data_IF_791800148167
#
_entry.id   IF_791800148167
#
_cell.length_a   1.000
_cell.length_b   1.000
_cell.length_c   1.000
_cell.angle_alpha   90.00
_cell.angle_beta   90.00
_cell.angle_gamma   90.00
#
_symmetry.space_group_name_H-M   'P 1'
#
loop_
_entity.id
_entity.type
_entity.pdbx_description
1 polymer ?
#
# COMPACT_ATOMS: atom_id res chain seq x y z
N UNK A 1 0.45 -33.47 34.19
CA UNK A 1 -0.84 -33.97 34.42
C UNK A 1 -1.83 -34.04 33.13
N UNK A 2 -1.94 -34.99 32.47
CA UNK A 2 -2.96 -34.85 31.60
C UNK A 2 -4.39 -35.01 32.15
N UNK A 3 -5.11 -34.24 31.05
CA UNK A 3 -6.36 -34.10 31.01
C UNK A 3 -6.99 -34.44 29.50
N UNK A 4 -7.50 -35.81 29.69
CA UNK A 4 -7.90 -35.90 28.19
C UNK A 4 -10.05 -35.48 27.84
N UNK A 5 -10.00 -34.91 27.38
CA UNK A 5 -11.51 -35.03 27.27
C UNK A 5 -12.24 -35.79 26.00
N UNK A 6 -13.15 -36.62 26.10
CA UNK A 6 -13.84 -37.66 25.78
C UNK A 6 -14.89 -37.36 24.62
N UNK A 7 -15.03 -37.70 23.56
CA UNK A 7 -15.63 -38.12 22.54
C UNK A 7 -17.02 -38.33 23.11
N UNK A 8 -18.11 -37.81 22.29
CA UNK A 8 -19.60 -38.46 22.41
C UNK A 8 -20.72 -37.75 20.85
N UNK A 9 -20.79 -38.86 19.87
CA UNK A 9 -21.80 -38.83 18.98
C UNK A 9 -22.70 -39.65 19.00
N UNK A 10 -24.11 -39.01 18.70
CA UNK A 10 -25.35 -39.44 18.50
C UNK A 10 -25.74 -39.22 16.88
N UNK A 11 -26.54 -40.18 16.40
CA UNK A 11 -26.63 -40.03 14.87
C UNK A 11 -28.07 -39.86 15.08
N UNK A 12 -28.44 -38.85 13.86
CA UNK A 12 -29.95 -38.51 13.55
C UNK A 12 -30.61 -39.29 12.04
N UNK A 13 -31.53 -39.93 12.32
CA UNK A 13 -32.28 -40.81 11.20
C UNK A 13 -33.06 -39.76 10.26
N UNK A 14 -33.15 -40.54 9.09
CA UNK A 14 -34.00 -39.76 8.29
C UNK A 14 -35.25 -40.69 7.94
N UNK A 15 -36.46 -39.63 7.96
CA UNK A 15 -37.57 -39.96 7.76
C UNK A 15 -37.89 -38.77 6.81
N UNK A 16 -38.75 -39.55 5.76
CA UNK A 16 -39.43 -38.71 4.37
C UNK A 16 -40.78 -38.63 4.57
N UNK A 17 -41.23 -37.24 4.46
CA UNK A 17 -42.52 -37.03 4.29
C UNK A 17 -42.16 -36.58 2.64
N UNK A 18 -43.06 -37.16 1.78
CA UNK A 18 -43.64 -36.28 0.22
C UNK A 18 -45.38 -35.65 0.62
N UNK A 19 -45.13 -34.30 0.49
CA UNK A 19 -46.67 -33.74 -0.53
C UNK A 19 -46.42 -32.60 -0.29
N UNK A 20 -46.51 -32.27 -1.93
CA UNK A 20 -46.00 -31.28 -2.90
C UNK A 20 -46.86 -30.14 -2.75
N UNK A 21 -45.96 -29.08 -3.40
CA UNK A 21 -46.78 -27.61 -4.28
C UNK A 21 -46.60 -27.37 -5.03
N UNK A 22 -47.36 -27.29 -6.29
CA UNK A 22 -47.47 -27.27 -7.74
C UNK A 22 -47.57 -24.99 -7.71
N UNK A 23 -46.73 -24.56 -8.58
CA UNK A 23 -46.68 -23.03 -8.88
C UNK A 23 -44.97 -22.52 -7.93
N UNK A 24 -43.92 -22.83 -8.60
CA UNK A 24 -42.88 -22.10 -8.75
C UNK A 24 -42.23 -21.87 -9.94
N UNK A 25 -42.89 -21.94 -10.97
CA UNK A 25 -41.78 -21.53 -12.36
C UNK A 25 -42.10 -20.45 -13.26
N UNK A 26 -43.10 -19.33 -12.60
CA UNK A 26 -43.76 -17.82 -13.51
C UNK A 26 -42.51 -16.97 -12.60
N UNK A 27 -42.34 -17.24 -11.48
CA UNK A 27 -41.11 -16.20 -10.44
C UNK A 27 -39.89 -16.36 -10.60
N UNK A 28 -38.99 -17.66 -10.78
CA UNK A 28 -37.84 -17.57 -10.43
C UNK A 28 -37.47 -17.00 -11.88
N UNK A 29 -38.09 -17.07 -12.84
CA UNK A 29 -37.21 -16.19 -14.21
C UNK A 29 -37.16 -15.00 -13.91
N UNK A 30 -37.64 -14.37 -13.98
CA UNK A 30 -37.72 -13.08 -13.35
C UNK A 30 -36.50 -12.32 -12.74
N UNK A 31 -36.76 -12.92 -11.62
CA UNK A 31 -35.51 -12.84 -10.21
C UNK A 31 -34.36 -13.20 -11.23
N UNK A 32 -33.81 -14.34 -11.66
CA UNK A 32 -32.74 -14.22 -12.04
C UNK A 32 -32.75 -13.57 -13.10
N UNK A 33 -33.34 -12.96 -14.00
CA UNK A 33 -33.14 -12.41 -15.11
C UNK A 33 -33.15 -11.07 -14.51
N UNK A 34 -33.58 -10.51 -13.47
CA UNK A 34 -32.74 -9.42 -13.01
C UNK A 34 -31.80 -9.80 -11.88
N UNK A 35 -31.60 -10.45 -11.48
CA UNK A 35 -30.41 -10.35 -10.77
C UNK A 35 -28.83 -11.14 -11.51
N UNK A 36 -28.93 -11.26 -12.81
CA UNK A 36 -28.45 -11.58 -13.97
C UNK A 36 -28.23 -10.23 -14.59
N UNK A 37 -29.04 -9.61 -14.69
CA UNK A 37 -28.85 -7.96 -14.99
C UNK A 37 -28.51 -6.94 -14.18
N UNK A 38 -28.72 -7.14 -12.90
CA UNK A 38 -27.85 -6.50 -11.95
C UNK A 38 -26.80 -6.93 -11.66
N UNK A 39 -26.05 -8.29 -11.91
CA UNK A 39 -24.58 -8.77 -11.96
C UNK A 39 -23.79 -8.58 -13.30
N UNK A 40 -24.89 -8.32 -14.35
CA UNK A 40 -24.04 -7.86 -15.61
C UNK A 40 -24.07 -6.16 -15.81
N UNK A 41 -24.78 -5.39 -14.90
CA UNK A 41 -24.29 -4.22 -14.40
C UNK A 41 -23.49 -3.86 -13.53
N UNK A 42 -23.47 -4.51 -12.40
CA UNK A 42 -22.35 -4.55 -11.38
C UNK A 42 -20.92 -5.22 -11.86
N UNK A 43 -21.23 -6.06 -13.31
CA UNK A 43 -19.74 -6.34 -14.22
C UNK A 43 -20.21 -5.17 -15.20
N UNK A 44 -20.30 -4.13 -14.97
CA UNK A 44 -19.67 -2.74 -16.14
C UNK A 44 -18.27 -3.15 -15.66
N UNK A 45 -17.48 -3.19 -16.63
CA UNK A 45 -16.37 -3.01 -16.91
C UNK A 45 -15.81 -2.03 -16.14
N UNK A 46 -15.27 -2.03 -14.71
CA UNK A 46 -14.13 -1.06 -14.07
C UNK A 46 -12.79 -0.99 -14.88
N UNK A 47 -12.54 -0.47 -15.84
CA UNK A 47 -11.59 -0.13 -17.18
C UNK A 47 -10.79 0.38 -15.55
N UNK A 48 -9.62 -1.37 -16.06
CA UNK A 48 -8.91 -1.16 -14.84
C UNK A 48 -7.45 -0.93 -16.02
N UNK A 49 -6.86 0.21 -15.04
CA UNK A 49 -5.90 1.24 -15.67
C UNK A 49 -4.85 0.27 -15.90
N UNK A 50 -3.90 0.46 -16.37
CA UNK A 50 -2.27 -0.18 -15.85
C UNK A 50 -1.62 0.07 -14.64
N UNK A 51 -2.21 1.21 -13.86
CA UNK A 51 -1.46 1.14 -12.63
C UNK A 51 -2.63 0.86 -11.46
N UNK A 52 -2.53 0.13 -10.42
CA UNK A 52 -3.00 0.15 -9.38
C UNK A 52 -2.75 0.26 -8.02
N UNK A 53 -3.47 0.38 -6.62
CA UNK A 53 -3.31 0.58 -5.22
C UNK A 53 -3.43 -1.01 -4.90
N UNK A 54 -1.79 -1.04 -4.52
CA UNK A 54 -1.23 -2.27 -3.82
C UNK A 54 -1.60 -2.05 -2.14
N UNK A 55 -2.03 -3.45 -2.00
CA UNK A 55 -2.28 -3.75 -0.40
C UNK A 55 -1.72 -2.96 0.68
N UNK A 56 -0.05 -2.84 0.90
CA UNK A 56 0.76 -1.98 1.14
C UNK A 56 0.79 -0.51 1.72
N UNK A 57 0.38 -0.06 -0.13
CA UNK A 57 0.03 1.69 0.14
C UNK A 57 -1.53 1.88 0.44
N UNK A 58 -2.69 1.22 0.71
CA UNK A 58 -3.97 0.82 1.14
C UNK A 58 -3.62 1.97 2.67
N UNK A 59 -3.16 1.49 3.51
CA UNK A 59 -2.28 2.33 5.07
C UNK A 59 -2.32 4.14 4.64
N UNK A 60 -1.90 4.31 3.48
CA UNK A 60 -1.56 5.81 3.13
C UNK A 60 -2.86 6.75 3.33
N UNK A 61 -4.30 5.73 3.09
CA UNK A 61 -5.59 6.34 3.20
C UNK A 61 -6.25 6.08 4.75
N UNK A 62 -6.14 5.08 4.67
CA UNK A 62 -6.98 4.07 6.04
C UNK A 62 -6.07 4.38 7.20
N UNK A 63 -4.88 4.15 7.30
CA UNK A 63 -4.41 4.22 9.09
C UNK A 63 -3.94 5.44 9.14
N UNK A 64 -4.51 6.28 10.01
CA UNK A 64 -4.19 7.79 10.66
C UNK A 64 -2.95 7.70 11.79
N UNK A 65 -2.31 6.59 11.80
CA UNK A 65 -1.41 6.42 12.36
C UNK A 65 0.04 6.60 11.59
N UNK A 66 -0.09 6.46 10.30
CA UNK A 66 0.90 6.21 9.57
C UNK A 66 2.02 7.46 9.52
N UNK A 67 3.41 7.16 9.58
CA UNK A 67 4.37 7.67 9.69
C UNK A 67 4.76 8.37 8.91
N UNK A 68 4.42 8.08 7.37
CA UNK A 68 4.73 9.25 6.07
C UNK A 68 3.34 9.99 6.04
N UNK A 69 3.43 10.08 4.16
CA UNK A 69 2.33 10.50 3.33
C UNK A 69 1.05 10.16 3.52
N UNK A 70 0.22 10.71 4.59
CA UNK A 70 -1.54 10.35 5.00
C UNK A 70 -2.36 11.17 3.62
N UNK A 71 -3.10 10.76 3.04
CA UNK A 71 -4.24 11.02 2.20
C UNK A 71 -5.28 10.86 2.26
N UNK A 72 -6.07 11.97 2.34
CA UNK A 72 -7.36 12.54 2.88
C UNK A 72 -8.43 12.02 1.49
N UNK A 73 -7.53 11.69 0.46
CA UNK A 73 -8.67 11.57 -0.50
C UNK A 73 -9.11 9.23 -1.12
N UNK A 74 -9.99 10.12 -1.97
CA UNK A 74 -10.89 8.88 -1.97
C UNK A 74 -9.87 7.67 -2.97
N UNK A 75 -9.73 6.68 -2.73
CA UNK A 75 -8.70 5.90 -3.03
C UNK A 75 -9.15 5.55 -4.65
N UNK A 76 -10.31 5.46 -5.23
CA UNK A 76 -10.66 5.06 -6.83
C UNK A 76 -10.58 6.34 -7.56
N UNK A 77 -10.93 7.27 -7.10
CA UNK A 77 -10.75 8.55 -7.58
C UNK A 77 -8.97 9.13 -8.09
N UNK A 78 -8.23 8.91 -6.73
CA UNK A 78 -7.20 8.75 -6.81
C UNK A 78 -6.40 7.82 -8.23
N UNK A 79 -6.49 6.93 -7.75
CA UNK A 79 -6.04 5.29 -8.53
C UNK A 79 -6.39 6.29 -10.45
N UNK A 80 -7.86 6.63 -10.42
CA UNK A 80 -8.53 7.06 -12.05
C UNK A 80 -7.20 8.18 -12.36
N UNK A 81 -7.12 9.05 -11.51
CA UNK A 81 -6.36 10.66 -11.50
C UNK A 81 -5.27 10.35 -12.31
N UNK A 82 -4.32 9.02 -11.13
CA UNK A 82 -2.73 8.97 -11.64
C UNK A 82 -2.89 8.08 -12.94
N UNK A 83 -3.66 7.51 -13.15
CA UNK A 83 -3.57 6.54 -14.56
C UNK A 83 -4.32 7.64 -15.94
N UNK A 84 -4.75 8.45 -15.47
CA UNK A 84 -5.03 9.78 -16.18
C UNK A 84 -3.82 10.30 -17.05
N UNK A 85 -3.31 11.01 -15.79
CA UNK A 85 -1.76 11.30 -15.71
C UNK A 85 -0.31 10.67 -16.29
N UNK A 86 -0.57 9.76 -16.25
CA UNK A 86 0.30 7.98 -17.29
C UNK A 86 0.29 8.38 -18.55
N UNK A 87 -0.97 8.30 -18.92
CA UNK A 87 -1.50 8.15 -20.14
C UNK A 87 -1.11 9.28 -21.26
N UNK A 88 -1.78 10.34 -20.78
CA UNK A 88 -1.60 11.67 -21.02
C UNK A 88 0.11 12.18 -21.10
N UNK A 89 0.98 11.20 -20.17
CA UNK A 89 2.77 11.55 -20.44
C UNK A 89 2.83 10.16 -21.60
N UNK A 90 1.73 10.13 -22.02
CA UNK A 90 2.54 8.48 -23.06
C UNK A 90 3.42 7.67 -22.00
N UNK A 91 3.01 6.76 -21.21
CA UNK A 91 3.10 5.76 -20.40
C UNK A 91 4.70 6.07 -19.74
N UNK A 92 4.90 7.35 -19.86
CA UNK A 92 6.53 7.19 -19.45
C UNK A 92 6.79 7.34 -17.49
N UNK A 93 7.91 6.56 -17.81
CA UNK A 93 7.89 6.48 -15.82
C UNK A 93 9.87 6.23 -15.74
N UNK A 94 9.97 6.94 -14.86
CA UNK A 94 11.41 7.23 -13.84
C UNK A 94 11.84 6.02 -13.50
N UNK A 95 12.93 5.23 -14.14
CA UNK A 95 13.67 4.69 -12.92
C UNK A 95 13.92 4.92 -12.34
N UNK A 96 13.45 3.40 -10.65
CA UNK A 96 13.88 3.79 -9.55
C UNK A 96 15.12 2.59 -9.49
N UNK A 97 15.20 2.63 -7.49
CA UNK A 97 16.70 1.41 -7.62
C UNK A 97 16.52 0.26 -8.21
N UNK A 98 16.03 0.23 -8.62
CA UNK A 98 15.60 -1.57 -8.72
C UNK A 98 14.59 -1.85 -10.65
N UNK A 99 15.34 -2.70 -11.70
CA UNK A 99 14.46 -2.90 -12.72
C UNK A 99 12.71 -2.62 -12.37
N UNK A 100 12.61 -3.13 -11.31
CA UNK A 100 10.80 -3.69 -10.57
C UNK A 100 10.50 -2.25 -10.18
N UNK A 101 11.11 -1.47 -9.82
CA UNK A 101 10.55 -0.26 -9.53
C UNK A 101 10.45 1.14 -10.64
N UNK A 102 9.72 1.80 -10.72
CA UNK A 102 9.73 3.03 -11.49
C UNK A 102 9.19 4.10 -10.62
N UNK A 103 8.99 4.96 -10.78
CA UNK A 103 8.71 6.54 -10.43
C UNK A 103 7.41 7.06 -11.20
N UNK A 104 6.98 7.81 -10.78
CA UNK A 104 5.59 8.50 -11.28
C UNK A 104 5.40 10.22 -10.75
N UNK A 105 6.14 10.99 -10.95
CA UNK A 105 6.36 12.29 -10.55
C UNK A 105 4.81 12.96 -11.17
N UNK A 106 4.44 13.55 -10.39
CA UNK A 106 2.75 14.11 -10.56
C UNK A 106 2.71 15.50 -9.91
N UNK A 107 1.91 16.77 -10.22
CA UNK A 107 1.86 17.67 -9.39
C UNK A 107 0.76 16.90 -8.49
N UNK A 108 1.06 17.63 -7.38
CA UNK A 108 -0.10 17.26 -5.61
C UNK A 108 -1.66 17.60 -6.64
N UNK A 109 -2.44 17.28 -6.61
CA UNK A 109 -3.51 17.08 -6.70
C UNK A 109 -4.78 17.16 -5.95
N UNK A 110 -3.94 16.14 -4.53
CA UNK A 110 -4.55 16.51 -3.29
C UNK A 110 -3.97 17.67 -2.61
N UNK A 111 -4.33 17.46 -1.19
CA UNK A 111 -3.89 17.95 0.29
C UNK A 111 -3.02 17.71 0.95
N UNK A 112 -2.31 16.52 0.02
CA UNK A 112 -1.13 15.52 0.48
C UNK A 112 -0.10 16.73 1.45
N UNK A 113 0.32 16.98 3.00
CA UNK A 113 1.32 17.87 3.72
C UNK A 113 2.70 16.82 3.15
N UNK A 114 3.74 17.54 3.53
CA UNK A 114 5.18 17.10 3.53
C UNK A 114 5.28 15.85 4.55
N UNK A 115 5.79 15.09 4.47
CA UNK A 115 6.01 14.16 5.76
C UNK A 115 7.15 13.99 6.51
N UNK A 116 7.94 15.34 6.01
CA UNK A 116 9.13 15.73 6.49
C UNK A 116 9.71 17.28 6.76
N UNK A 117 10.61 17.18 7.27
CA UNK A 117 11.21 18.64 7.53
C UNK A 117 12.54 18.86 7.66
N UNK A 118 13.24 20.14 7.81
CA UNK A 118 14.53 20.12 7.99
C UNK A 118 14.79 20.11 9.61
N UNK A 119 16.27 18.99 9.81
CA UNK A 119 16.79 19.43 11.32
C UNK A 119 17.10 21.03 11.14
N UNK A 120 16.82 21.75 12.22
CA UNK A 120 17.56 22.95 12.30
C UNK A 120 18.07 22.97 13.88
N UNK A 121 19.02 24.34 13.77
CA UNK A 121 19.22 24.36 15.54
C UNK A 121 18.31 24.57 16.12
N UNK A 122 17.33 25.26 15.98
CA UNK A 122 16.22 25.66 16.65
C UNK A 122 14.99 24.22 16.55
N UNK A 123 15.06 23.49 16.03
CA UNK A 123 13.87 21.95 16.27
C UNK A 123 15.08 21.06 16.28
N UNK A 124 15.95 20.61 16.25
CA UNK A 124 16.71 19.21 16.80
C UNK A 124 16.33 18.73 18.01
N UNK A 125 15.92 19.77 19.52
CA UNK A 125 15.80 19.33 20.76
C UNK A 125 14.32 18.89 20.54
N UNK A 126 13.76 18.63 19.33
CA UNK A 126 12.24 18.32 19.52
C UNK A 126 12.28 17.09 18.76
N UNK A 127 13.28 16.36 18.62
CA UNK A 127 13.61 15.34 17.52
C UNK A 127 13.15 13.97 19.19
N UNK A 128 12.57 12.69 18.37
CA UNK A 128 12.45 11.90 19.09
C UNK A 128 12.51 10.59 18.56
N UNK A 129 12.99 9.77 19.56
CA UNK A 129 13.67 8.21 18.26
C UNK A 129 12.84 6.96 19.35
N UNK A 130 12.90 6.03 18.66
CA UNK A 130 12.41 5.05 19.20
C UNK A 130 12.66 3.69 18.17
N UNK A 131 12.48 2.40 18.79
CA UNK A 131 12.81 1.73 18.00
C UNK A 131 11.07 0.89 16.90
N UNK A 132 10.84 0.89 15.70
CA UNK A 132 9.43 0.71 15.94
C UNK A 132 9.38 -0.24 13.83
N UNK A 133 8.48 -0.83 13.66
CA UNK A 133 8.43 -1.65 12.69
C UNK A 133 7.20 -1.41 11.58
N UNK A 134 7.05 -2.05 10.53
CA UNK A 134 6.23 -0.86 9.73
C UNK A 134 4.82 -2.06 9.35
N UNK A 135 5.43 -3.10 9.76
CA UNK A 135 4.19 -3.94 10.08
C UNK A 135 4.70 -5.28 10.96
N UNK A 136 3.75 -6.47 11.63
CA UNK A 136 4.32 -7.22 12.76
C UNK A 136 5.10 -8.25 12.17
N UNK A 137 5.76 -8.47 10.65
CA UNK A 137 6.13 -9.56 10.66
C UNK A 137 7.99 -8.86 10.53
N UNK A 138 7.93 -7.31 10.31
CA UNK A 138 9.42 -6.86 10.29
C UNK A 138 9.90 -6.76 11.64
N UNK A 139 11.48 -6.53 11.50
CA UNK A 139 12.22 -6.42 12.62
C UNK A 139 12.23 -5.03 13.15
N UNK A 140 11.65 -4.68 14.06
CA UNK A 140 11.56 -3.22 14.57
C UNK A 140 13.43 -2.41 14.81
N UNK A 141 13.06 -1.44 14.27
CA UNK A 141 14.75 -0.38 13.80
C UNK A 141 14.68 0.79 14.38
N UNK A 142 15.97 1.16 14.51
CA UNK A 142 15.71 3.01 15.16
C UNK A 142 15.61 3.67 14.15
N UNK A 143 14.04 4.72 14.69
CA UNK A 143 13.77 5.45 14.09
C UNK A 143 14.05 6.75 14.79
N UNK A 144 14.09 8.08 13.92
CA UNK A 144 13.58 9.46 14.58
C UNK A 144 12.92 10.27 13.93
N UNK A 145 12.17 11.16 14.50
CA UNK A 145 11.15 12.14 14.21
C UNK A 145 10.64 13.11 14.50
N UNK A 146 9.96 14.42 13.80
CA UNK A 146 9.11 15.28 14.84
C UNK A 146 8.07 15.02 14.85
N UNK A 147 7.29 15.19 16.61
CA UNK A 147 5.94 15.24 16.60
C UNK A 147 5.22 15.83 15.77
N UNK A 148 3.54 15.49 15.38
CA UNK A 148 3.17 16.14 14.70
C UNK A 148 2.60 17.78 14.76
N UNK A 149 2.40 17.88 16.29
CA UNK A 149 2.42 18.98 17.35
C UNK A 149 3.58 20.05 17.04
N UNK A 150 4.48 19.69 16.83
CA UNK A 150 5.98 20.12 17.18
C UNK A 150 6.43 21.27 15.50
N UNK A 151 5.82 20.60 14.82
CA UNK A 151 6.00 21.37 13.49
C UNK A 151 5.05 21.21 12.51
N UNK A 152 4.99 22.58 11.95
CA UNK A 152 3.52 22.11 10.82
C UNK A 152 3.89 22.10 9.38
N UNK A 153 3.88 20.97 8.31
CA UNK A 153 4.24 20.53 7.30
C UNK A 153 3.58 21.84 6.51
N UNK A 154 3.66 22.43 5.61
CA UNK A 154 3.33 22.75 4.14
C UNK A 154 2.34 21.75 3.03
N UNK A 155 1.76 22.19 2.58
CA UNK A 155 1.14 21.14 1.39
C UNK A 155 2.10 21.05 0.28
N UNK A 156 2.93 19.72 -0.13
CA UNK A 156 3.60 19.65 -1.06
C UNK A 156 3.21 20.21 -2.67
N UNK A 157 4.63 20.11 -3.24
CA UNK A 157 3.96 20.77 -4.50
C UNK A 157 3.61 19.27 -5.68
N UNK A 158 4.50 18.22 -5.30
CA UNK A 158 4.10 16.62 -6.28
C UNK A 158 3.84 16.04 -4.87
N UNK A 159 3.98 15.00 -5.87
CA UNK A 159 3.69 13.63 -5.39
C UNK A 159 4.79 12.67 -6.19
N UNK A 160 5.24 11.65 -5.80
CA UNK A 160 6.08 10.92 -6.37
C UNK A 160 5.50 9.29 -5.90
N UNK A 161 4.84 9.11 -6.94
CA UNK A 161 4.09 7.41 -7.47
C UNK A 161 5.19 6.63 -7.32
N UNK A 162 5.36 5.51 -6.31
CA UNK A 162 6.00 4.39 -6.31
C UNK A 162 6.17 3.19 -6.56
N UNK A 163 5.95 2.79 -7.73
CA UNK A 163 5.64 1.67 -8.69
C UNK A 163 6.64 0.50 -8.46
N UNK A 164 5.84 -0.64 -8.14
CA UNK A 164 6.53 -2.20 -8.45
C UNK A 164 6.17 -2.73 -9.62
N UNK A 165 6.74 -3.59 -10.31
CA UNK A 165 5.99 -4.43 -11.21
C UNK A 165 5.03 -5.72 -10.41
N UNK A 166 4.03 -5.33 -11.15
CA UNK A 166 3.42 -6.82 -10.67
C UNK A 166 3.84 -8.35 -10.04
N UNK A 167 5.40 -8.65 -11.17
CA UNK A 167 5.65 -10.03 -10.72
C UNK A 167 6.79 -9.93 -9.15
N UNK A 168 7.21 -8.37 -9.09
CA UNK A 168 7.67 -8.40 -7.35
C UNK A 168 6.88 -8.31 -6.37
N UNK A 169 5.68 -7.39 -6.54
CA UNK A 169 4.79 -7.45 -5.75
C UNK A 169 4.54 -9.00 -5.48
N UNK A 170 3.93 -10.02 -6.41
CA UNK A 170 3.76 -11.66 -6.36
C UNK A 170 4.50 -12.08 -5.00
N UNK A 171 6.15 -11.77 -5.56
CA UNK A 171 7.34 -12.18 -4.83
C UNK A 171 7.38 -12.08 -3.55
N UNK A 172 7.01 -10.64 -3.00
CA UNK A 172 6.96 -10.26 -2.14
C UNK A 172 6.25 -10.71 -0.65
N UNK A 173 4.74 -10.30 -1.54
CA UNK A 173 3.58 -11.36 -1.12
C UNK A 173 4.09 -12.53 -0.62
N UNK A 174 4.20 -13.65 -1.62
CA UNK A 174 4.37 -14.95 -1.20
C UNK A 174 5.65 -14.98 0.02
N UNK A 175 6.52 -14.28 -0.13
CA UNK A 175 7.31 -14.58 1.04
C UNK A 175 6.92 -14.22 2.30
N UNK A 176 6.15 -13.05 2.63
CA UNK A 176 5.40 -13.15 4.39
C UNK A 176 3.81 -13.78 3.72
N UNK A 177 3.55 -14.53 2.95
CA UNK A 177 2.10 -15.03 3.22
C UNK A 177 0.81 -14.27 3.28
N UNK A 178 1.09 -13.54 2.18
CA UNK A 178 0.12 -12.38 1.89
C UNK A 178 -0.30 -12.95 0.94
N UNK A 179 -2.03 -13.27 0.69
CA UNK A 179 -2.21 -13.85 -0.41
C UNK A 179 -2.63 -12.42 -1.45
N UNK A 180 -2.39 -12.99 -3.07
CA UNK A 180 -2.25 -12.25 -4.58
C UNK A 180 -3.59 -11.51 -4.15
N UNK A 181 -3.14 -10.12 -4.42
CA UNK A 181 -4.63 -9.16 -4.50
C UNK A 181 -5.45 -9.15 -6.17
N UNK A 182 -6.69 -9.57 -6.21
CA UNK A 182 -7.28 -10.05 -7.52
C UNK A 182 -6.91 -8.57 -8.11
N UNK A 183 -7.35 -7.34 -7.83
CA UNK A 183 -6.88 -6.45 -8.48
C UNK A 183 -5.89 -6.13 -9.31
N UNK A 184 -4.94 -6.83 -8.56
CA UNK A 184 -3.21 -6.50 -9.77
C UNK A 184 -3.56 -7.79 -11.00
N UNK A 185 -4.77 -8.04 -10.93
CA UNK A 185 -4.86 -9.01 -12.82
C UNK A 185 -3.96 -9.51 -13.72
N UNK A 186 -4.25 -8.45 -14.51
CA UNK A 186 -3.68 -8.06 -15.65
C UNK A 186 -2.64 -6.53 -15.56
N UNK A 187 -2.52 -5.81 -14.29
CA UNK A 187 -2.04 -4.47 -14.67
C UNK A 187 -0.60 -4.88 -14.06
N UNK A 188 0.22 -4.12 -15.24
CA UNK A 188 1.51 -3.96 -14.99
C UNK A 188 2.60 -3.50 -13.26
N UNK A 189 1.56 -2.62 -12.87
CA UNK A 189 2.19 -1.51 -11.81
C UNK A 189 0.85 -1.74 -10.94
N UNK A 190 1.91 -2.04 -9.95
CA UNK A 190 0.92 -1.51 -8.38
C UNK A 190 1.83 -0.57 -7.82
N UNK A 191 1.15 0.54 -7.01
CA UNK A 191 1.52 2.01 -6.27
C UNK A 191 1.40 1.08 -4.73
N UNK A 192 2.87 0.92 -4.33
CA UNK A 192 3.54 0.38 -3.11
C UNK A 192 3.88 1.48 -2.35
N UNK A 193 4.25 2.53 -2.85
CA UNK A 193 4.30 4.15 -1.56
C UNK A 193 4.08 5.09 -2.16
N UNK A 194 3.25 6.57 -1.75
CA UNK A 194 3.32 7.88 -2.24
C UNK A 194 3.55 8.17 -1.40
N UNK A 195 4.79 9.40 -2.01
CA UNK A 195 5.36 10.47 -1.06
C UNK A 195 5.05 11.32 -1.56
N UNK A 196 4.29 12.73 -0.66
CA UNK A 196 4.27 13.88 -0.81
C UNK A 196 5.73 14.35 -0.74
N UNK A 197 6.00 15.81 -1.36
CA UNK A 197 7.15 15.91 -1.61
C UNK A 197 7.06 17.91 -2.48
N UNK A 198 8.34 18.36 -2.45
CA UNK A 198 8.48 19.75 -3.02
C UNK A 198 9.44 19.45 -4.42
N UNK A 199 10.25 18.11 -4.88
CA UNK A 199 10.25 17.91 -6.29
C UNK A 199 10.14 16.90 -6.75
N UNK A 200 10.48 17.43 -7.76
CA UNK A 200 9.55 16.20 -8.96
C UNK A 200 10.62 14.96 -9.46
N UNK A 201 11.56 14.86 -8.54
CA UNK A 201 12.79 13.54 -8.76
C UNK A 201 12.70 12.76 -7.53
N UNK A 202 13.16 11.86 -7.34
CA UNK A 202 13.16 10.68 -6.01
C UNK A 202 14.06 11.62 -5.27
N UNK A 203 13.64 11.38 -3.94
CA UNK A 203 14.13 12.11 -3.25
C UNK A 203 15.12 10.72 -2.51
N UNK A 204 15.97 10.37 -1.93
CA UNK A 204 17.00 9.31 -1.43
C UNK A 204 15.86 9.03 -0.13
N UNK A 205 15.91 7.37 -0.19
CA UNK A 205 15.15 6.79 0.73
C UNK A 205 16.01 6.84 1.92
N UNK A 206 15.24 6.28 3.27
CA UNK A 206 16.04 6.50 4.18
C UNK A 206 17.09 5.59 4.32
N UNK A 207 17.85 5.18 5.05
CA UNK A 207 19.69 4.54 5.14
C UNK A 207 18.91 3.11 5.70
N UNK A 208 17.96 2.82 6.70
CA UNK A 208 17.12 2.11 7.27
C UNK A 208 16.55 0.97 6.32
N UNK A 209 15.96 2.08 5.44
CA UNK A 209 15.42 1.21 4.06
C UNK A 209 16.00 0.60 3.07
N UNK A 210 17.72 1.37 2.79
CA UNK A 210 18.40 0.25 2.04
C UNK A 210 18.70 -0.69 3.15
N UNK A 211 19.22 -0.91 4.11
CA UNK A 211 19.61 -2.01 4.80
C UNK A 211 18.16 -3.08 4.94
N UNK A 212 17.45 -2.66 5.11
CA UNK A 212 15.74 -3.64 5.38
C UNK A 212 16.28 -4.42 3.83
N UNK A 213 15.98 -3.73 2.86
CA UNK A 213 16.10 -3.88 1.01
C UNK A 213 16.88 -5.44 0.91
N UNK A 214 18.11 -5.16 1.72
CA UNK A 214 19.09 -5.98 1.98
C UNK A 214 19.59 -7.12 2.63
N UNK A 215 18.64 -7.35 3.73
CA UNK A 215 18.21 -8.28 4.50
C UNK A 215 17.07 -8.97 3.68
N UNK A 216 16.56 -8.84 3.28
CA UNK A 216 15.46 -9.65 2.05
C UNK A 216 14.18 -9.72 2.18
N UNK A 217 13.41 -10.35 1.82
CA UNK A 217 11.93 -10.14 1.36
C UNK A 217 11.56 -10.90 2.64
N UNK A 218 11.95 -12.17 3.16
CA UNK A 218 11.40 -12.74 4.69
C UNK A 218 11.16 -11.46 5.61
N UNK A 219 11.86 -10.65 5.51
CA UNK A 219 12.22 -9.05 6.45
C UNK A 219 11.52 -7.59 5.90
N UNK A 220 10.62 -8.38 4.73
CA UNK A 220 10.32 -6.78 4.36
C UNK A 220 11.23 -5.97 3.56
N UNK A 221 12.00 -6.30 3.25
CA UNK A 221 12.93 -5.87 2.05
C UNK A 221 12.85 -6.68 0.93
N UNK A 222 13.35 -5.73 -0.06
CA UNK A 222 13.13 -6.21 -1.32
C UNK A 222 14.61 -7.26 -1.94
N UNK A 223 15.19 -7.65 -1.46
CA UNK A 223 16.64 -8.59 -1.71
C UNK A 223 17.47 -7.87 -2.99
N UNK A 224 17.70 -6.21 -2.48
CA UNK A 224 18.78 -5.50 -3.61
C UNK A 224 19.69 -5.47 -2.53
N UNK A 225 21.05 -5.86 -2.51
CA UNK A 225 22.12 -5.30 -2.18
C UNK A 225 22.34 -3.83 -2.21
N UNK A 226 22.51 -3.25 -0.70
CA UNK A 226 23.18 -1.93 -0.26
C UNK A 226 23.77 -1.45 -1.74
N UNK A 227 23.74 -0.56 -2.26
CA UNK A 227 24.76 0.09 -3.16
C UNK A 227 25.44 1.48 -2.13
N UNK A 228 26.68 1.39 -1.96
CA UNK A 228 27.54 2.06 -0.93
C UNK A 228 27.29 3.92 -1.33
N UNK A 229 27.31 4.45 -2.67
CA UNK A 229 27.46 5.72 -3.07
C UNK A 229 25.61 5.99 -2.76
N UNK A 230 24.82 5.24 -3.10
CA UNK A 230 23.12 6.02 -2.59
C UNK A 230 23.08 5.61 -1.21
N UNK A 231 23.94 4.67 -0.58
CA UNK A 231 23.63 4.76 0.78
C UNK A 231 24.36 6.05 1.30
N UNK A 232 25.39 6.62 0.70
CA UNK A 232 26.08 7.81 1.39
C UNK A 232 25.16 9.32 0.90
N UNK A 233 24.58 8.87 0.14
CA UNK A 233 23.97 10.41 -0.54
C UNK A 233 22.67 10.18 0.08
N UNK A 234 21.75 9.01 0.67
CA UNK A 234 20.94 9.03 1.52
C UNK A 234 21.31 9.40 3.16
N UNK A 235 22.45 9.14 3.40
CA UNK A 235 23.08 9.41 4.67
C UNK A 235 23.13 10.67 4.82
N UNK A 236 23.70 11.90 3.58
CA UNK A 236 23.86 13.11 3.46
C UNK A 236 22.42 13.95 3.72
N UNK A 237 21.58 13.66 2.70
CA UNK A 237 20.21 14.14 2.98
C UNK A 237 19.24 13.55 4.47
N UNK A 238 19.17 12.81 4.99
CA UNK A 238 18.60 12.38 5.84
C UNK A 238 19.32 12.66 7.41
N UNK A 239 20.71 13.10 7.35
CA UNK A 239 21.16 13.87 8.38
C UNK A 239 20.46 14.95 8.97
N UNK A 240 20.17 15.65 7.81
CA UNK A 240 19.83 17.09 8.06
C UNK A 240 18.46 17.21 7.89
N UNK A 241 17.72 15.95 7.56
CA UNK A 241 15.95 15.68 7.60
C UNK A 241 15.75 14.77 8.94
N UNK A 242 14.34 15.39 9.25
CA UNK A 242 13.42 13.95 9.74
C UNK A 242 12.15 13.92 9.50
N UNK A 243 11.59 12.41 9.43
CA UNK A 243 9.91 12.68 9.43
C UNK A 243 9.07 12.78 10.24
N UNK A 244 7.74 13.26 10.22
CA UNK A 244 6.98 13.76 11.01
C UNK A 244 6.30 12.59 11.20
N UNK A 245 5.79 12.50 12.96
CA UNK A 245 4.49 11.26 13.14
C UNK A 245 3.37 11.72 13.78
N UNK A 246 2.54 11.18 13.56
CA UNK A 246 1.29 11.91 14.42
C UNK A 246 1.14 11.42 15.84
N UNK A 247 1.39 12.00 16.79
CA UNK A 247 1.35 11.42 18.19
C UNK A 247 0.10 11.77 18.93
#
# INVERSE_FOLDING_TARGET
MLLARLRMTIPITRCSQTRGFINMLGGATKKTEKAATQAAEAAESTEHGDIVLDGFAKRQFDDKTYSGTQLDFNKTEFIKTVNAIYEKNSKQLVDGYAPFCKHLFVKNFTRARLNMVPITRANASMLMSDYEARTEYELPVLTRWFPSHSVTPKVAEYLDIILYSREQIIKENEAVEVPADPSHMDSPWGIVAIKAQDEDYELPMKPITMMRNAIGKSQGGSGVPINRDEYMKAVEYWQNHAVIKKM
#
